data_IF_571474212186
#
_entry.id   IF_571474212186
#
_cell.length_a   1.000
_cell.length_b   1.000
_cell.length_c   1.000
_cell.angle_alpha   90.00
_cell.angle_beta   90.00
_cell.angle_gamma   90.00
#
_symmetry.space_group_name_H-M   'P 1'
#
loop_
_entity.id
_entity.type
_entity.pdbx_description
1 polymer ?
#
# COMPACT_ATOMS: atom_id res chain seq x y z
N UNK A 1 1.70 16.90 -9.42
CA UNK A 1 1.26 15.38 -9.47
C UNK A 1 1.67 14.60 -10.43
N UNK A 2 2.13 14.98 -11.52
CA UNK A 2 2.73 13.84 -12.62
C UNK A 2 3.95 13.84 -12.05
N UNK A 3 4.53 14.89 -11.95
CA UNK A 3 5.82 15.23 -11.38
C UNK A 3 6.36 14.69 -10.45
N UNK A 4 5.20 14.09 -9.40
CA UNK A 4 5.88 12.68 -8.34
C UNK A 4 5.78 11.66 -8.83
N UNK A 5 4.83 11.51 -10.09
CA UNK A 5 5.10 9.95 -10.54
C UNK A 5 6.62 9.71 -11.53
N UNK A 6 6.51 10.43 -12.19
CA UNK A 6 7.71 10.52 -13.13
C UNK A 6 9.24 10.53 -11.56
N UNK A 7 9.04 11.08 -10.91
CA UNK A 7 9.90 10.93 -9.67
C UNK A 7 10.10 9.66 -8.74
N UNK A 8 8.82 9.11 -8.59
CA UNK A 8 9.32 7.79 -7.93
C UNK A 8 9.36 6.77 -9.18
N UNK A 9 9.40 6.66 -10.36
CA UNK A 9 9.73 5.91 -11.25
C UNK A 9 11.24 6.01 -11.47
N UNK A 10 11.72 7.40 -11.68
CA UNK A 10 13.21 7.43 -11.46
C UNK A 10 13.94 7.47 -10.67
N UNK A 11 13.66 7.32 -9.37
CA UNK A 11 14.08 6.45 -8.23
C UNK A 11 14.35 5.05 -8.29
N UNK A 12 13.32 4.42 -9.03
CA UNK A 12 12.70 2.78 -8.82
C UNK A 12 14.24 2.36 -9.34
N UNK A 13 15.26 1.47 -8.41
CA UNK A 13 16.74 0.62 -8.72
C UNK A 13 15.63 -0.64 -9.25
N UNK A 14 14.55 -1.44 -9.72
CA UNK A 14 14.23 -2.57 -9.81
C UNK A 14 14.57 -3.85 -8.64
N UNK A 15 15.25 -3.30 -7.35
CA UNK A 15 15.42 -4.15 -6.77
C UNK A 15 14.84 -5.21 -6.01
N UNK A 16 13.83 -5.12 -6.54
CA UNK A 16 12.57 -6.18 -6.46
C UNK A 16 12.38 -6.94 -5.05
N UNK A 17 12.72 -5.85 -3.57
CA UNK A 17 12.46 -5.94 -2.70
C UNK A 17 10.86 -5.62 -2.14
N UNK A 18 10.63 -4.79 -2.75
CA UNK A 18 9.19 -4.49 -2.89
C UNK A 18 7.81 -5.69 -3.06
N UNK A 19 8.27 -6.67 -3.94
CA UNK A 19 8.26 -7.34 -4.29
C UNK A 19 8.37 -8.61 -3.06
N UNK A 20 9.01 -9.10 -3.46
CA UNK A 20 9.51 -9.71 -1.92
C UNK A 20 8.57 -9.64 -0.89
N UNK A 21 8.81 -8.82 -0.05
CA UNK A 21 7.93 -8.47 1.07
C UNK A 21 6.57 -8.58 0.67
N UNK A 22 5.82 -8.01 0.27
CA UNK A 22 4.58 -8.32 -0.15
C UNK A 22 4.13 -9.17 -0.43
N UNK A 23 4.89 -10.66 -1.30
CA UNK A 23 4.43 -11.77 -1.13
C UNK A 23 5.52 -13.00 0.09
N UNK A 24 5.92 -12.44 0.84
CA UNK A 24 6.23 -13.62 1.87
C UNK A 24 6.45 -12.71 3.53
N UNK A 25 6.17 -11.30 3.07
CA UNK A 25 6.15 -11.01 4.63
C UNK A 25 4.01 -10.72 4.68
N UNK A 26 3.85 -9.72 3.83
CA UNK A 26 2.13 -9.42 4.17
C UNK A 26 1.36 -10.76 3.17
N UNK A 27 2.09 -11.40 2.82
CA UNK A 27 1.17 -13.01 1.97
C UNK A 27 0.61 -12.49 0.85
N UNK A 28 0.72 -11.27 0.12
CA UNK A 28 -0.71 -10.25 -0.48
C UNK A 28 0.91 -11.29 -2.22
N UNK A 29 -0.31 -11.02 -3.17
CA UNK A 29 0.91 -11.05 -4.67
C UNK A 29 0.21 -9.69 -5.67
N UNK A 30 0.44 -8.29 -4.97
CA UNK A 30 0.03 -7.18 -5.35
C UNK A 30 1.14 -6.46 -6.38
N UNK A 31 2.41 -6.91 -6.07
CA UNK A 31 3.46 -6.31 -6.48
C UNK A 31 4.04 -7.38 -7.71
N UNK A 32 4.57 -7.13 -9.08
CA UNK A 32 5.35 -7.72 -9.73
C UNK A 32 6.05 -7.25 -10.36
N UNK A 33 7.35 -7.83 -10.91
CA UNK A 33 8.74 -7.63 -11.92
C UNK A 33 7.82 -7.65 -13.01
N UNK A 34 7.98 -7.07 -14.19
CA UNK A 34 7.45 -7.50 -15.63
C UNK A 34 8.91 -6.67 -16.26
N UNK A 35 9.02 -7.89 -17.50
CA UNK A 35 10.09 -7.52 -18.30
C UNK A 35 9.33 -7.01 -19.87
N UNK A 36 9.64 -6.58 -20.20
CA UNK A 36 9.17 -6.07 -21.59
C UNK A 36 9.93 -6.59 -22.71
N UNK A 37 9.18 -6.55 -23.99
CA UNK A 37 10.03 -7.63 -25.09
C UNK A 37 11.23 -6.75 -25.71
N UNK A 38 11.44 -5.28 -25.44
CA UNK A 38 12.37 -4.31 -25.67
C UNK A 38 13.21 -4.12 -24.99
N UNK A 39 13.28 -5.05 -23.71
CA UNK A 39 14.41 -4.82 -22.79
C UNK A 39 14.32 -3.77 -21.18
N UNK A 40 13.28 -3.78 -21.85
CA UNK A 40 12.95 -2.80 -20.34
C UNK A 40 12.52 -3.50 -19.41
N UNK A 41 12.32 -3.01 -18.15
CA UNK A 41 11.81 -3.49 -16.62
C UNK A 41 11.02 -2.86 -15.98
N UNK A 42 9.74 -3.51 -15.25
CA UNK A 42 8.84 -2.14 -14.52
C UNK A 42 8.59 -2.65 -13.30
N UNK A 43 8.06 -2.14 -12.19
CA UNK A 43 7.57 -2.69 -10.73
C UNK A 43 6.44 -2.31 -11.05
N UNK A 44 5.25 -3.49 -10.93
CA UNK A 44 4.08 -2.91 -11.30
C UNK A 44 3.21 -3.34 -10.13
N UNK A 45 1.78 -2.25 -9.63
CA UNK A 45 1.04 -2.36 -8.89
C UNK A 45 0.02 -2.66 -9.21
N UNK A 46 -0.39 -4.09 -8.95
CA UNK A 46 -2.19 -4.34 -8.45
C UNK A 46 -2.81 -3.99 -7.34
N UNK A 47 -3.77 -2.67 -7.59
CA UNK A 47 -3.79 -1.39 -6.34
C UNK A 47 -5.31 -2.69 -6.04
N UNK A 48 -5.78 -3.40 -6.98
CA UNK A 48 -7.08 -4.08 -6.42
C UNK A 48 -6.94 -5.12 -5.53
N UNK A 49 -5.42 -5.89 -5.47
CA UNK A 49 -5.02 -6.73 -4.52
C UNK A 49 -3.96 -6.11 -3.62
N UNK A 50 -3.92 -5.07 -3.80
CA UNK A 50 -3.43 -4.02 -2.41
C UNK A 50 -3.81 -3.89 -1.33
N UNK A 51 -3.47 -4.15 0.19
CA UNK A 51 -3.93 -4.20 1.42
C UNK A 51 -3.49 -3.14 1.63
N UNK A 52 -2.49 -2.01 1.30
CA UNK A 52 -2.29 -0.93 1.63
C UNK A 52 -1.54 -0.68 3.00
N UNK A 53 -1.09 -1.94 2.86
CA UNK A 53 -0.44 -1.54 4.47
C UNK A 53 1.21 -1.07 4.82
N UNK A 54 1.83 -0.68 3.81
CA UNK A 54 3.03 0.43 3.24
C UNK A 54 4.26 -0.55 3.20
N UNK A 55 4.21 -2.10 4.17
CA UNK A 55 5.63 -2.50 4.25
C UNK A 55 6.43 -2.26 2.59
N UNK A 56 5.38 -2.51 1.23
CA UNK A 56 6.78 -1.88 0.58
C UNK A 56 7.28 -0.37 0.69
N UNK A 57 6.70 0.41 0.93
CA UNK A 57 7.21 2.04 1.24
C UNK A 57 8.58 1.51 2.69
N UNK A 58 8.29 0.78 3.36
CA UNK A 58 9.23 0.68 4.58
C UNK A 58 9.85 0.21 3.96
N UNK A 59 10.15 -0.75 3.07
CA UNK A 59 11.77 -1.39 2.82
C UNK A 59 12.10 -0.60 1.81
N UNK A 60 11.50 0.18 0.93
CA UNK A 60 12.11 1.00 -0.46
C UNK A 60 13.15 2.20 0.00
N UNK A 61 14.27 1.37 0.27
CA UNK A 61 15.92 2.64 0.42
C UNK A 61 15.83 3.65 -0.28
N UNK A 62 15.20 3.23 -1.89
CA UNK A 62 15.23 4.70 -2.61
C UNK A 62 13.95 5.77 -2.93
N UNK A 63 13.38 5.38 -2.05
CA UNK A 63 11.69 6.43 -1.58
C UNK A 63 11.22 6.42 -2.92
N UNK A 64 11.45 5.12 -3.92
CA UNK A 64 10.31 5.30 -4.85
C UNK A 64 8.76 4.66 -4.96
N UNK A 65 8.59 4.59 -3.62
CA UNK A 65 7.13 4.34 -2.88
C UNK A 65 6.69 5.37 -2.19
N UNK A 66 5.53 6.19 -1.91
CA UNK A 66 4.93 7.59 -1.34
C UNK A 66 3.84 6.69 -0.85
N UNK A 67 3.89 7.20 0.57
CA UNK A 67 2.26 6.57 0.99
C UNK A 67 2.05 8.10 2.00
N UNK A 68 1.03 8.67 1.65
CA UNK A 68 0.33 9.51 2.56
C UNK A 68 -0.99 9.99 2.80
N UNK A 69 -1.37 10.28 4.14
CA UNK A 69 -2.47 10.34 4.82
C UNK A 69 -2.84 11.67 4.57
N UNK A 70 -4.17 12.27 3.97
CA UNK A 70 -5.00 13.20 4.30
C UNK A 70 -6.29 13.52 4.29
N UNK A 71 -6.84 13.64 5.68
CA UNK A 71 -7.96 13.85 6.27
C UNK A 71 -8.38 12.23 6.21
N UNK A 72 -9.68 11.80 5.36
CA UNK A 72 -9.78 10.47 5.21
C UNK A 72 -9.58 9.89 3.98
N UNK A 73 -8.00 9.81 3.05
CA UNK A 73 -7.78 9.42 2.19
C UNK A 73 -6.30 8.84 2.68
N UNK A 74 -5.79 7.99 2.38
CA UNK A 74 -4.69 7.62 1.73
C UNK A 74 -3.95 7.55 0.76
N UNK A 75 -3.69 8.37 0.27
CA UNK A 75 -2.57 8.25 -1.06
C UNK A 75 -1.18 8.08 -1.68
N UNK A 76 -1.30 6.63 -2.27
CA UNK A 76 -0.27 6.10 -2.48
C UNK A 76 0.02 6.32 -3.98
N UNK A 77 1.59 6.69 -4.07
CA UNK A 77 2.10 6.89 -5.31
C UNK A 77 3.64 5.73 -5.79
N UNK A 78 3.02 5.25 -6.97
CA UNK A 78 4.11 3.95 -6.94
C UNK A 78 5.07 4.66 -8.37
N UNK A 79 5.73 3.55 -8.89
CA UNK A 79 6.75 3.73 -10.09
C UNK A 79 5.78 3.16 -11.26
N UNK A 80 4.65 2.85 -10.56
CA UNK A 80 3.71 2.37 -11.55
C UNK A 80 1.91 3.05 -11.82
N UNK A 81 1.86 4.30 -10.84
CA UNK A 81 0.90 4.44 -11.12
C UNK A 81 0.48 5.20 -9.76
N UNK A 82 -0.81 6.08 -9.24
CA UNK A 82 -1.13 6.80 -8.04
C UNK A 82 -2.54 5.97 -7.66
N UNK A 83 -2.60 5.74 -6.47
CA UNK A 83 -4.23 5.24 -6.28
C UNK A 83 -4.58 5.69 -4.78
N UNK A 84 -5.92 6.50 -4.70
CA UNK A 84 -6.15 7.00 -3.03
C UNK A 84 -7.36 5.79 -2.62
N UNK A 85 -7.08 5.57 -1.61
CA UNK A 85 -7.74 4.60 -0.49
C UNK A 85 -8.79 5.08 0.73
N UNK A 86 -9.76 5.08 0.94
CA UNK A 86 -10.36 5.19 2.31
C UNK A 86 -9.87 4.83 3.34
N UNK A 87 -9.70 5.88 4.15
CA UNK A 87 -9.50 5.32 5.58
C UNK A 87 -10.51 5.14 6.88
N UNK A 88 -10.61 4.47 7.48
CA UNK A 88 -11.48 4.28 8.69
C UNK A 88 -11.39 4.94 9.76
N UNK A 89 -12.44 5.70 9.94
CA UNK A 89 -12.56 6.56 11.08
C UNK A 89 -12.80 5.66 12.42
N UNK A 90 -11.76 6.07 13.35
CA UNK A 90 -12.68 5.81 15.02
C UNK A 90 -13.57 5.65 15.37
N UNK A 91 -14.31 5.08 16.19
CA UNK A 91 -15.72 5.64 16.61
C UNK A 91 -15.79 5.87 17.73
N UNK A 92 -14.41 6.07 18.71
CA UNK A 92 -14.11 6.79 19.58
C UNK A 92 -13.24 8.30 19.36
N UNK A 93 -12.36 7.94 18.78
CA UNK A 93 -11.59 9.51 18.87
C UNK A 93 -11.95 10.05 17.12
N UNK A 94 -12.41 9.74 16.76
CA UNK A 94 -12.82 10.42 14.91
C UNK A 94 -11.31 9.87 14.31
N UNK A 95 -10.41 9.83 15.09
CA UNK A 95 -8.88 9.39 14.17
C UNK A 95 -9.15 8.26 12.70
N UNK A 96 -8.88 8.63 11.54
CA UNK A 96 -8.61 8.10 10.41
C UNK A 96 -7.07 7.27 11.02
N UNK A 97 -7.25 5.79 10.62
CA UNK A 97 -6.55 4.83 11.28
C UNK A 97 -6.09 3.71 10.29
N UNK A 98 -6.57 3.59 10.07
CA UNK A 98 -5.94 2.23 8.64
C UNK A 98 -6.79 2.45 7.52
N UNK A 99 -6.61 2.26 6.05
CA UNK A 99 -7.40 1.61 5.01
C UNK A 99 -8.44 0.39 5.16
N UNK A 100 -9.13 1.06 4.80
CA UNK A 100 -10.76 -0.14 4.70
C UNK A 100 -10.32 -2.00 4.08
N UNK A 101 -9.66 -1.63 3.35
CA UNK A 101 -9.00 -2.87 2.45
C UNK A 101 -8.16 -3.70 3.40
N UNK A 102 -7.18 -2.76 4.22
CA UNK A 102 -6.43 -3.16 5.14
C UNK A 102 -7.19 -4.07 6.44
N UNK A 103 -8.25 -3.02 6.44
CA UNK A 103 -9.19 -3.62 7.62
C UNK A 103 -9.88 -5.13 7.31
N UNK A 104 -10.77 -5.11 6.28
CA UNK A 104 -11.36 -6.05 5.83
C UNK A 104 -10.55 -7.47 5.65
N UNK A 105 -9.07 -7.55 5.08
CA UNK A 105 -8.07 -8.68 5.17
C UNK A 105 -8.16 -9.07 6.74
N UNK A 106 -8.02 -8.16 7.19
CA UNK A 106 -7.01 -8.48 8.58
C UNK A 106 -8.43 -9.52 9.09
N UNK A 107 -9.80 -8.34 9.31
CA UNK A 107 -11.10 -9.37 9.99
C UNK A 107 -11.00 -11.17 9.53
N UNK A 108 -11.14 -11.03 7.56
CA UNK A 108 -10.81 -11.97 7.41
C UNK A 108 -9.82 -12.85 8.06
N UNK A 109 -8.72 -12.72 7.88
CA UNK A 109 -7.43 -13.53 8.62
C UNK A 109 -7.49 -14.15 9.80
N UNK A 110 -8.48 -12.84 10.62
CA UNK A 110 -8.68 -13.13 12.02
C UNK A 110 -9.75 -14.01 12.44
N UNK A 111 -10.90 -14.03 11.37
CA UNK A 111 -11.99 -14.50 11.60
C UNK A 111 -13.03 -13.98 12.49
N UNK A 112 -12.75 -12.76 12.50
CA UNK A 112 -13.63 -11.29 13.07
C UNK A 112 -14.57 -11.04 12.29
N UNK A 113 -15.61 -10.54 12.74
CA UNK A 113 -16.51 -9.14 12.43
C UNK A 113 -15.56 -7.72 11.99
N UNK A 114 -16.28 -6.95 11.21
CA UNK A 114 -15.52 -6.05 10.61
C UNK A 114 -15.42 -4.74 12.09
N UNK A 115 -16.99 -4.94 12.82
CA UNK A 115 -16.61 -4.26 13.69
C UNK A 115 -15.84 -4.33 15.18
N UNK A 116 -15.25 -5.74 15.04
CA UNK A 116 -13.88 -5.58 15.94
C UNK A 116 -12.50 -4.72 15.46
N UNK A 117 -12.71 -4.16 14.57
CA UNK A 117 -11.54 -2.68 14.32
C UNK A 117 -12.56 -1.23 13.93
N UNK A 118 -13.72 -0.94 14.43
CA UNK A 118 -13.94 0.23 15.00
C UNK A 118 -13.02 1.39 15.40
N UNK A 119 -12.38 0.93 16.49
CA UNK A 119 -11.83 1.14 17.35
C UNK A 119 -10.18 1.24 16.80
N UNK A 120 -9.71 2.38 16.77
CA UNK A 120 -7.85 2.38 16.44
C UNK A 120 -7.41 1.69 17.23
N UNK A 121 -6.20 1.11 17.03
CA UNK A 121 -5.12 0.72 18.23
C UNK A 121 -4.66 1.69 19.17
N UNK A 122 -4.89 3.33 19.18
CA UNK A 122 -4.57 3.62 20.93
C UNK A 122 -5.63 3.97 21.37
N UNK A 123 -6.92 3.50 21.24
CA UNK A 123 -8.03 3.66 21.51
C UNK A 123 -8.74 1.91 22.49
N UNK A 124 -8.16 0.87 21.98
CA UNK A 124 -8.81 0.21 22.28
C UNK A 124 -8.07 -0.65 23.64
#
# INVERSE_FOLDING_TARGET
MIEMLNNTKDRCTLCKKCVGVCRKTVGREAISYVESGNGNASIVFDFDKCIVCGSCAYICGDNAIIIEDAGDTRIMITPSGRKEFKLKKCAKCGYYWAPEQQIKFMAEKANLPLSSFDLCPDCR
#
